data_IF_177640058614
#
_entry.id   IF_177640058614
#
_cell.length_a   1.000
_cell.length_b   1.000
_cell.length_c   1.000
_cell.angle_alpha   90.00
_cell.angle_beta   90.00
_cell.angle_gamma   90.00
#
_symmetry.space_group_name_H-M   'P 1'
#
loop_
_entity.id
_entity.type
_entity.pdbx_description
1 polymer ?
#
# COMPACT_ATOMS: atom_id res chain seq x y z
N UNK A 1 -15.65 6.81 -31.81
CA UNK A 1 -15.54 7.01 -30.33
C UNK A 1 -16.01 5.54 -29.85
N UNK A 2 -15.55 4.66 -29.90
CA UNK A 2 -16.08 3.30 -29.63
C UNK A 2 -16.47 3.27 -28.45
N UNK A 3 -17.59 3.02 -27.94
CA UNK A 3 -18.47 2.40 -27.07
C UNK A 3 -17.72 1.93 -25.76
N UNK A 4 -16.55 2.07 -25.16
CA UNK A 4 -15.90 1.38 -24.19
C UNK A 4 -17.32 0.61 -23.31
N UNK A 5 -17.54 -0.46 -23.25
CA UNK A 5 -18.65 -1.32 -22.78
C UNK A 5 -18.44 -1.58 -21.46
N UNK A 6 -18.49 -0.80 -20.41
CA UNK A 6 -18.07 -0.29 -19.10
C UNK A 6 -18.83 -1.25 -18.08
N UNK A 7 -18.37 -2.68 -18.16
CA UNK A 7 -19.07 -3.98 -17.08
C UNK A 7 -19.55 -3.61 -15.86
N UNK A 8 -20.91 -3.29 -15.62
CA UNK A 8 -21.48 -3.00 -14.00
C UNK A 8 -20.58 -4.42 -13.53
N UNK A 9 -20.45 -3.21 -12.41
CA UNK A 9 -19.77 -4.11 -10.69
C UNK A 9 -20.77 -4.90 -10.06
N UNK A 10 -20.22 -6.06 -9.32
CA UNK A 10 -21.15 -6.92 -8.65
C UNK A 10 -21.48 -6.41 -7.36
N UNK A 11 -22.40 -6.83 -6.85
CA UNK A 11 -23.22 -5.75 -5.74
C UNK A 11 -21.96 -6.20 -4.74
N UNK A 12 -21.23 -7.82 -4.90
CA UNK A 12 -20.68 -7.77 -3.37
C UNK A 12 -19.14 -8.69 -4.34
N UNK A 13 -18.19 -8.22 -3.58
CA UNK A 13 -16.53 -8.30 -4.46
C UNK A 13 -16.84 -9.50 -4.10
N UNK A 14 -16.34 -9.99 -4.80
CA UNK A 14 -15.36 -11.95 -4.35
C UNK A 14 -14.26 -12.01 -4.05
N UNK A 15 -14.50 -11.94 -2.85
CA UNK A 15 -12.73 -12.53 -1.48
C UNK A 15 -12.06 -13.34 -2.70
N UNK A 16 -11.00 -13.03 -3.04
CA UNK A 16 -9.86 -14.15 -3.46
C UNK A 16 -9.16 -14.66 -2.71
N UNK A 17 -9.33 -16.54 -2.65
CA UNK A 17 -8.41 -16.94 -2.25
C UNK A 17 -6.82 -17.23 -1.79
N UNK A 18 -6.33 -17.01 -0.84
CA UNK A 18 -5.07 -17.11 -0.43
C UNK A 18 -4.34 -18.06 -1.07
N UNK A 19 -3.32 -16.50 -1.96
CA UNK A 19 -2.22 -17.24 -2.67
C UNK A 19 -0.47 -16.54 -1.84
N UNK A 20 0.00 -17.59 -1.76
CA UNK A 20 1.39 -17.13 -0.84
C UNK A 20 2.55 -16.93 -1.95
N UNK A 21 2.96 -15.67 -1.53
CA UNK A 21 4.02 -15.05 -2.44
C UNK A 21 3.71 -15.00 -4.01
N UNK A 22 2.26 -14.74 -4.21
CA UNK A 22 1.37 -14.15 -5.51
C UNK A 22 2.54 -12.66 -6.28
N UNK A 23 2.76 -11.55 -5.27
CA UNK A 23 3.96 -11.01 -5.42
C UNK A 23 5.48 -11.01 -5.09
N UNK A 24 5.78 -12.48 -5.18
CA UNK A 24 7.49 -12.46 -5.43
C UNK A 24 7.91 -11.69 -6.16
N UNK A 25 9.11 -11.39 -6.24
CA UNK A 25 9.76 -10.63 -7.16
C UNK A 25 10.86 -9.45 -6.92
N UNK A 26 11.18 -8.97 -7.49
CA UNK A 26 12.47 -8.08 -7.25
C UNK A 26 11.83 -6.41 -6.68
N UNK A 27 10.27 -5.54 -7.30
CA UNK A 27 9.69 -4.73 -5.95
C UNK A 27 9.00 -4.58 -7.21
N UNK A 28 8.36 -3.32 -7.42
CA UNK A 28 7.08 -2.42 -8.02
C UNK A 28 7.98 -1.99 -8.94
N UNK A 29 7.68 -1.47 -10.68
CA UNK A 29 8.35 -1.02 -10.99
C UNK A 29 8.48 0.51 -10.55
N UNK A 30 9.60 1.07 -10.45
CA UNK A 30 10.39 2.66 -10.31
C UNK A 30 9.47 3.31 -11.11
N UNK A 31 9.27 4.94 -10.91
CA UNK A 31 8.86 5.78 -11.34
C UNK A 31 10.12 6.52 -12.18
N UNK A 32 9.76 7.34 -13.08
CA UNK A 32 10.99 7.92 -14.07
C UNK A 32 11.46 9.07 -12.83
N UNK A 33 13.01 9.40 -13.10
CA UNK A 33 13.77 10.53 -12.17
C UNK A 33 12.93 11.70 -11.89
N UNK A 34 12.39 12.18 -13.33
CA UNK A 34 11.78 13.38 -13.49
C UNK A 34 10.65 13.46 -12.76
N UNK A 35 10.25 12.02 -12.56
CA UNK A 35 8.11 11.92 -11.71
C UNK A 35 9.02 12.34 -10.13
N UNK A 36 9.90 11.81 -9.81
CA UNK A 36 10.56 11.48 -8.27
C UNK A 36 10.75 12.69 -8.34
N UNK A 37 11.09 14.07 -9.18
CA UNK A 37 11.80 15.40 -8.51
C UNK A 37 10.19 16.18 -8.64
N UNK A 38 9.30 15.80 -9.65
CA UNK A 38 8.27 16.56 -9.14
C UNK A 38 7.41 16.54 -8.05
N UNK A 39 7.68 14.98 -7.38
CA UNK A 39 7.05 14.28 -6.26
C UNK A 39 7.62 14.89 -5.19
N UNK A 40 9.27 15.67 -4.96
CA UNK A 40 10.13 16.20 -4.28
C UNK A 40 10.64 14.77 -3.37
N UNK A 41 10.73 13.54 -3.80
CA UNK A 41 11.49 12.47 -4.08
C UNK A 41 12.66 12.35 -4.43
N UNK A 42 14.00 11.55 -3.76
CA UNK A 42 15.06 11.15 -4.54
C UNK A 42 15.29 10.36 -5.49
N UNK A 43 15.92 10.35 -6.31
CA UNK A 43 15.71 9.58 -7.70
C UNK A 43 15.61 8.08 -7.56
N UNK A 44 17.08 8.30 -6.78
CA UNK A 44 17.43 7.09 -5.86
C UNK A 44 17.34 6.71 -4.43
N UNK A 45 17.93 5.59 -3.78
CA UNK A 45 17.58 5.45 -2.36
C UNK A 45 18.85 5.82 -1.84
N UNK A 46 18.75 6.95 -0.77
CA UNK A 46 19.88 7.46 -0.51
C UNK A 46 20.40 6.47 0.60
N UNK A 47 21.73 6.66 1.25
CA UNK A 47 22.56 5.88 1.89
C UNK A 47 21.60 5.91 3.72
N UNK A 48 21.62 6.93 3.91
CA UNK A 48 20.76 7.30 5.19
C UNK A 48 19.21 7.10 5.65
N UNK A 49 18.60 6.75 4.46
CA UNK A 49 17.33 6.33 4.21
C UNK A 49 16.39 6.34 5.74
N UNK A 50 16.60 5.64 5.98
CA UNK A 50 16.57 5.12 7.21
C UNK A 50 16.44 6.31 8.69
N UNK A 51 17.28 7.03 8.48
CA UNK A 51 17.37 8.00 9.62
C UNK A 51 15.94 9.37 8.78
N UNK A 52 16.17 9.71 7.73
CA UNK A 52 14.98 10.09 7.12
C UNK A 52 13.97 9.59 7.08
N UNK A 53 13.58 8.77 6.75
CA UNK A 53 12.26 7.95 6.89
C UNK A 53 11.70 7.80 8.73
N UNK A 54 12.54 8.06 9.32
CA UNK A 54 12.24 7.56 11.23
C UNK A 54 12.00 9.49 11.45
N UNK A 55 12.96 10.48 10.96
CA UNK A 55 12.71 11.78 10.98
C UNK A 55 11.04 12.20 10.38
N UNK A 56 11.17 11.88 9.15
CA UNK A 56 9.74 12.23 8.57
C UNK A 56 8.33 11.49 9.36
N UNK A 57 8.76 10.97 10.05
CA UNK A 57 7.58 9.67 10.64
C UNK A 57 7.17 10.73 11.89
N UNK A 58 8.39 10.95 13.06
CA UNK A 58 8.41 12.15 13.57
C UNK A 58 7.55 13.10 13.63
N UNK A 59 7.75 13.89 12.20
CA UNK A 59 6.92 15.00 11.72
C UNK A 59 5.68 14.40 11.82
N UNK A 60 5.44 13.71 10.73
CA UNK A 60 4.04 13.16 10.65
C UNK A 60 3.36 12.74 12.02
N UNK A 61 3.56 12.18 12.23
CA UNK A 61 2.96 11.92 13.88
C UNK A 61 2.98 12.50 15.21
N UNK A 62 3.44 13.64 14.83
CA UNK A 62 3.69 15.30 15.54
C UNK A 62 2.38 16.15 15.19
N UNK A 63 2.68 16.22 13.82
CA UNK A 63 1.38 16.92 13.26
C UNK A 63 0.06 16.30 13.15
N UNK A 64 -0.02 14.91 13.16
CA UNK A 64 -1.46 14.89 12.75
C UNK A 64 -2.14 13.19 13.32
N UNK A 65 -3.09 13.69 14.82
CA UNK A 65 -3.15 12.34 15.65
C UNK A 65 -3.72 11.02 15.16
N UNK A 66 -4.50 12.08 13.80
CA UNK A 66 -5.18 10.37 13.09
C UNK A 66 -3.84 9.68 12.73
N UNK A 67 -2.88 9.60 12.09
CA UNK A 67 -2.08 8.42 12.11
C UNK A 67 -1.54 7.32 12.94
N UNK A 68 -1.11 8.21 14.84
CA UNK A 68 -1.30 7.40 15.49
C UNK A 68 -2.37 6.99 16.37
N UNK A 69 -3.33 7.13 15.59
CA UNK A 69 -4.48 6.51 16.04
C UNK A 69 -4.49 5.30 15.47
N UNK A 70 -4.18 5.49 13.71
CA UNK A 70 -4.39 4.73 12.37
C UNK A 70 -3.62 3.22 12.88
N UNK A 71 -1.92 3.64 13.22
CA UNK A 71 -0.89 2.89 13.67
C UNK A 71 -1.52 1.80 14.98
N UNK A 72 -2.00 2.65 15.73
CA UNK A 72 -2.63 2.24 17.06
C UNK A 72 -3.79 1.15 17.16
N UNK A 73 -4.64 1.35 16.06
CA UNK A 73 -6.00 0.98 16.19
C UNK A 73 -5.72 -0.98 15.66
N UNK A 74 -4.95 -1.17 15.11
CA UNK A 74 -4.72 -2.25 14.53
C UNK A 74 -4.36 -3.28 15.47
N UNK A 75 -5.65 -4.29 15.85
CA UNK A 75 -5.34 -5.26 16.79
C UNK A 75 -4.63 -6.93 16.38
N UNK A 76 -4.51 -6.51 14.95
CA UNK A 76 -4.47 -7.76 14.14
C UNK A 76 -5.54 -9.06 14.21
N UNK A 77 -6.66 -8.51 14.21
CA UNK A 77 -7.74 -9.56 14.07
C UNK A 77 -8.26 -9.74 12.45
N UNK A 78 -7.96 -9.80 11.36
CA UNK A 78 -7.80 -9.55 10.37
C UNK A 78 -9.43 -9.10 9.65
N UNK A 79 -10.28 -8.41 10.18
CA UNK A 79 -10.94 -8.05 9.54
C UNK A 79 -11.12 -7.15 8.75
N UNK A 80 -10.08 -6.18 8.46
CA UNK A 80 -10.14 -5.71 7.65
C UNK A 80 -9.36 -6.10 5.87
N UNK A 81 -9.86 -7.73 6.38
CA UNK A 81 -8.28 -8.50 4.86
C UNK A 81 -9.48 -8.79 4.11
N UNK A 82 -11.10 -8.71 3.86
CA UNK A 82 -11.81 -8.74 3.10
C UNK A 82 -12.32 -7.31 1.83
N UNK A 83 -11.27 -6.59 2.50
CA UNK A 83 -11.95 -5.44 2.36
C UNK A 83 -10.44 -4.05 2.10
N UNK A 84 -9.40 -4.87 1.89
CA UNK A 84 -8.79 -4.13 1.63
C UNK A 84 -8.00 -4.37 0.00
N UNK A 85 -7.59 -3.67 -0.42
CA UNK A 85 -7.42 -3.29 -1.76
C UNK A 85 -6.59 -3.97 -2.40
N UNK A 86 -5.20 -3.82 -1.87
CA UNK A 86 -4.15 -4.33 -1.73
C UNK A 86 -4.15 -5.68 -2.03
N UNK A 87 -4.93 -6.41 -0.92
CA UNK A 87 -5.12 -8.19 -0.42
C UNK A 87 -6.12 -8.77 -1.98
N UNK A 88 -7.21 -7.97 -2.05
CA UNK A 88 -7.64 -8.07 -3.30
C UNK A 88 -8.18 -8.17 -4.81
N UNK A 89 -6.16 -7.07 -4.69
CA UNK A 89 -5.42 -7.29 -5.99
C UNK A 89 -4.63 -8.26 -6.58
N UNK A 90 -4.24 -8.92 -5.51
CA UNK A 90 -3.01 -9.66 -5.31
C UNK A 90 -2.90 -11.35 -4.80
N UNK A 91 -3.61 -11.35 -3.57
CA UNK A 91 -4.21 -12.43 -3.15
C UNK A 91 -3.36 -12.91 -2.26
N UNK A 92 -2.37 -12.15 -2.00
CA UNK A 92 -0.72 -12.33 -1.37
C UNK A 92 -0.66 -11.99 0.25
N UNK A 93 -1.15 -12.82 1.33
CA UNK A 93 -1.15 -12.29 2.72
C UNK A 93 -0.36 -11.64 2.95
N UNK A 94 0.65 -11.21 2.85
CA UNK A 94 1.60 -10.21 2.75
C UNK A 94 1.40 -8.56 2.52
N UNK A 95 -0.03 -8.75 1.58
CA UNK A 95 -0.95 -7.34 1.23
C UNK A 95 -1.47 -7.19 2.27
N UNK A 96 -1.97 -7.73 3.52
CA UNK A 96 -2.88 -7.34 4.44
C UNK A 96 -2.30 -6.91 5.38
N UNK A 97 -3.11 -6.11 6.48
CA UNK A 97 -2.36 -5.40 7.38
C UNK A 97 -2.11 -6.39 8.58
N UNK A 98 -2.70 -7.75 9.21
CA UNK A 98 -2.72 -8.36 9.91
C UNK A 98 -1.41 -9.59 9.52
N UNK A 99 -1.29 -10.00 8.41
CA UNK A 99 0.19 -11.10 7.86
C UNK A 99 1.22 -10.62 7.72
N UNK A 100 1.55 -9.00 7.97
CA UNK A 100 2.79 -8.02 7.74
C UNK A 100 3.11 -7.93 9.46
#
# INVERSE_FOLDING_TARGET
VAEIGIDKLPTYIKIPAIQKDSMAGDGPFKASAEIQEQLGFPEEKVENWQQVAIEKMAETTSKYRSVQVFLDACVKCGACTDKCHYYLGTADPKNMPVAR
#
